data_IF_009898773982
#
_entry.id   IF_009898773982
#
_cell.length_a   1.000
_cell.length_b   1.000
_cell.length_c   1.000
_cell.angle_alpha   90.00
_cell.angle_beta   90.00
_cell.angle_gamma   90.00
#
_symmetry.space_group_name_H-M   'P 1'
#
loop_
_entity.id
_entity.type
_entity.pdbx_description
1 polymer ?
#
# COMPACT_ATOMS: atom_id res chain seq x y z
N UNK A 1 -8.24 13.26 4.17
CA UNK A 1 -8.43 12.22 4.00
C UNK A 1 -7.93 11.15 5.25
N UNK A 2 -8.09 10.27 5.73
CA UNK A 2 -6.86 9.48 6.67
C UNK A 2 -6.93 8.53 6.19
N UNK A 3 -5.84 7.98 6.03
CA UNK A 3 -5.32 6.01 6.16
C UNK A 3 -5.26 5.27 7.02
N UNK A 4 -6.58 5.25 7.27
CA UNK A 4 -6.90 4.12 8.36
C UNK A 4 -6.88 2.83 8.12
N UNK A 5 -5.94 1.92 8.57
CA UNK A 5 -5.68 0.42 7.90
C UNK A 5 -6.03 -0.24 9.04
N UNK A 6 -7.06 -1.44 9.91
CA UNK A 6 -7.63 -2.03 10.52
C UNK A 6 -6.99 -3.46 10.62
N UNK A 7 -5.86 -3.54 11.55
CA UNK A 7 -5.21 -5.22 11.64
C UNK A 7 -5.83 -5.63 12.94
N UNK A 8 -6.50 -6.74 12.76
CA UNK A 8 -6.66 -7.16 14.33
C UNK A 8 -7.80 -6.46 14.96
N UNK A 9 -8.34 -5.34 14.49
CA UNK A 9 -9.52 -4.34 15.76
C UNK A 9 -8.64 -3.16 15.81
N UNK A 10 -6.79 -2.96 15.72
CA UNK A 10 -5.87 -2.15 15.73
C UNK A 10 -5.84 -0.94 14.42
N UNK A 11 -5.87 0.41 14.70
CA UNK A 11 -5.62 0.99 13.72
C UNK A 11 -4.27 1.10 13.11
N UNK A 12 -3.92 1.03 12.24
CA UNK A 12 -2.17 0.92 12.06
C UNK A 12 -2.15 2.14 11.05
N UNK A 13 -1.44 3.51 10.68
CA UNK A 13 -0.97 4.15 9.92
C UNK A 13 0.47 3.59 8.84
N UNK A 14 -0.07 3.86 7.86
CA UNK A 14 1.05 3.54 6.94
C UNK A 14 1.76 4.59 6.18
N UNK A 15 2.56 4.42 5.38
CA UNK A 15 3.35 5.76 4.45
C UNK A 15 3.73 5.26 3.07
N UNK A 16 3.20 5.65 1.62
CA UNK A 16 3.39 5.39 0.42
C UNK A 16 4.81 5.79 0.43
N UNK A 17 6.14 5.07 0.57
CA UNK A 17 7.19 5.52 0.18
C UNK A 17 7.88 5.56 -1.08
N UNK A 18 8.97 5.74 -1.96
CA UNK A 18 9.26 5.15 -3.70
C UNK A 18 9.81 4.32 -2.75
N UNK A 19 10.91 4.41 -1.85
CA UNK A 19 11.63 2.87 -1.49
C UNK A 19 10.94 1.54 -1.70
N UNK A 20 9.63 1.66 -0.92
CA UNK A 20 8.86 0.64 -0.60
C UNK A 20 8.35 0.34 -1.82
N UNK A 21 7.49 1.20 -2.75
CA UNK A 21 7.04 0.83 -4.11
C UNK A 21 8.32 0.16 -4.82
N UNK A 22 9.67 0.62 -5.19
CA UNK A 22 10.24 -0.01 -6.13
C UNK A 22 10.64 -1.20 -5.47
N UNK A 23 10.65 -1.45 -4.22
CA UNK A 23 11.10 -2.90 -3.31
C UNK A 23 10.50 -4.10 -3.71
N UNK A 24 8.81 -3.40 -4.04
CA UNK A 24 7.91 -4.48 -4.55
C UNK A 24 7.75 -4.54 -6.01
N UNK A 25 7.69 -3.28 -6.91
CA UNK A 25 7.77 -2.90 -8.44
C UNK A 25 8.63 -3.62 -9.32
N UNK A 26 10.16 -3.12 -8.44
CA UNK A 26 11.04 -3.35 -9.77
C UNK A 26 12.19 -1.52 -9.34
N UNK A 27 13.14 -1.65 -9.57
CA UNK A 27 14.09 -0.60 -9.42
C UNK A 27 14.79 0.15 -10.10
N UNK A 28 14.21 0.54 -11.17
CA UNK A 28 14.45 1.32 -12.33
C UNK A 28 13.68 2.13 -13.08
N UNK A 29 12.47 1.64 -13.83
CA UNK A 29 11.56 2.10 -14.20
C UNK A 29 10.21 1.33 -14.30
N UNK A 30 9.23 1.52 -13.50
CA UNK A 30 8.20 0.60 -12.94
C UNK A 30 7.02 1.07 -14.78
N UNK A 31 7.21 -0.23 -15.16
CA UNK A 31 6.40 0.04 -16.57
C UNK A 31 5.22 -1.22 -16.29
N UNK A 32 5.00 -1.64 -15.32
CA UNK A 32 3.70 -2.69 -14.92
C UNK A 32 2.81 -1.85 -13.98
N UNK A 33 1.67 -2.21 -14.02
CA UNK A 33 0.34 -1.84 -13.26
C UNK A 33 0.61 -2.54 -12.14
N UNK A 34 0.56 -2.08 -11.17
CA UNK A 34 0.25 -2.70 -9.61
C UNK A 34 -1.00 -3.27 -9.54
N UNK A 35 -0.65 -4.75 -9.17
CA UNK A 35 -2.06 -5.66 -8.66
C UNK A 35 -2.69 -5.05 -7.41
N UNK A 36 -3.64 -6.05 -6.78
CA UNK A 36 -3.88 -5.64 -5.58
C UNK A 36 -2.97 -6.42 -3.98
N UNK A 37 -2.41 -7.44 -4.73
CA UNK A 37 -1.48 -7.76 -3.56
C UNK A 37 -0.02 -6.97 -3.25
N UNK A 38 0.47 -6.37 -5.14
CA UNK A 38 1.33 -5.44 -5.12
C UNK A 38 0.82 -3.91 -3.72
N UNK A 39 -0.25 -3.54 -4.05
CA UNK A 39 -0.65 -2.27 -3.04
C UNK A 39 -0.74 -3.12 -1.70
N UNK A 40 -0.90 -4.34 -1.49
CA UNK A 40 -1.18 -4.80 0.42
C UNK A 40 0.57 -4.88 0.65
N UNK A 41 1.23 -4.95 -0.29
CA UNK A 41 2.81 -5.23 -0.41
C UNK A 41 3.80 -4.16 0.51
N UNK A 42 3.11 -3.26 -0.43
CA UNK A 42 3.30 -1.63 -0.38
C UNK A 42 3.24 -1.01 1.00
N UNK A 43 2.16 -1.30 1.14
CA UNK A 43 1.23 -0.81 2.52
C UNK A 43 1.87 -1.66 3.54
N UNK A 44 2.09 -2.75 3.07
CA UNK A 44 2.87 -3.26 4.85
C UNK A 44 4.16 -3.05 4.98
N UNK A 45 5.24 -2.47 4.05
CA UNK A 45 6.39 -2.08 4.21
C UNK A 45 6.19 -1.13 4.61
N UNK A 46 5.24 -0.12 4.38
CA UNK A 46 4.90 1.40 4.67
C UNK A 46 4.39 1.50 6.05
N UNK A 47 3.88 0.19 7.15
CA UNK A 47 3.47 0.67 8.34
C UNK A 47 4.24 1.43 9.59
N UNK A 48 3.53 2.52 10.10
CA UNK A 48 4.56 2.96 10.80
C UNK A 48 4.68 2.29 12.58
N UNK A 49 4.40 1.03 12.50
CA UNK A 49 4.05 -0.01 13.40
C UNK A 49 4.34 -1.33 13.47
N UNK A 50 5.03 -1.95 13.73
CA UNK A 50 4.56 -3.72 13.22
C UNK A 50 3.33 -3.76 14.28
N UNK A 51 2.41 -4.80 13.12
CA UNK A 51 1.33 -5.46 13.57
C UNK A 51 1.00 -6.55 13.75
N UNK A 52 2.58 -7.53 14.24
CA UNK A 52 2.65 -8.84 14.29
C UNK A 52 2.11 -9.90 13.09
N UNK A 53 1.68 -9.54 12.09
CA UNK A 53 2.13 -10.31 11.07
C UNK A 53 2.94 -10.10 10.03
N UNK A 54 3.25 -10.99 9.39
CA UNK A 54 4.59 -11.49 8.63
C UNK A 54 3.35 -10.61 7.11
N UNK A 55 4.34 -10.63 6.33
CA UNK A 55 3.86 -9.81 4.79
C UNK A 55 2.46 -11.01 4.23
N UNK A 56 2.94 -12.55 4.28
CA UNK A 56 1.87 -12.95 3.54
C UNK A 56 0.65 -13.31 4.63
N UNK A 57 0.83 -13.06 5.97
CA UNK A 57 -0.45 -13.17 6.68
C UNK A 57 -1.13 -11.86 6.66
N UNK A 58 -0.68 -10.99 6.23
CA UNK A 58 -1.02 -9.24 6.31
C UNK A 58 -1.90 -9.12 5.05
N UNK A 59 -1.62 -9.75 3.64
CA UNK A 59 -2.32 -10.22 2.81
C UNK A 59 -3.40 -11.25 2.34
N UNK A 60 -3.41 -12.24 3.24
CA UNK A 60 -4.43 -12.84 3.43
C UNK A 60 -5.06 -12.48 4.34
N UNK A 61 -4.57 -12.00 5.69
CA UNK A 61 -6.01 -11.17 6.36
C UNK A 61 -6.48 -10.44 5.72
N UNK A 62 -6.27 -9.78 4.63
CA UNK A 62 -7.11 -8.81 3.82
C UNK A 62 -8.21 -9.36 3.19
N UNK A 63 -7.75 -10.66 2.55
CA UNK A 63 -8.70 -11.79 1.71
C UNK A 63 -9.69 -12.34 2.57
N UNK A 64 -9.35 -12.26 4.26
CA UNK A 64 -10.19 -13.22 4.87
C UNK A 64 -10.77 -12.24 5.78
N UNK A 65 -10.86 -10.60 5.54
CA UNK A 65 -11.43 -10.06 6.31
C UNK A 65 -10.38 -9.56 7.99
N UNK A 66 -9.79 -10.23 8.48
CA UNK A 66 -9.12 -9.73 9.55
C UNK A 66 -8.22 -8.29 9.62
N UNK A 67 -7.86 -8.06 8.35
CA UNK A 67 -7.36 -6.83 7.97
C UNK A 67 -8.14 -6.13 6.98
N UNK A 68 -8.23 -4.50 7.12
CA UNK A 68 -9.34 -3.98 6.21
C UNK A 68 -9.36 -2.72 6.23
N UNK A 69 -9.77 -2.01 5.42
CA UNK A 69 -9.51 -0.65 5.40
C UNK A 69 -10.98 0.24 5.83
N UNK A 70 -11.40 1.13 6.59
CA UNK A 70 -12.30 2.15 7.04
C UNK A 70 -13.17 2.29 5.82
N UNK A 71 -15.17 2.03 5.69
CA UNK A 71 -15.46 2.24 4.75
C UNK A 71 -15.98 3.98 5.04
N UNK A 72 -15.67 4.41 6.20
CA UNK A 72 -16.30 5.97 6.47
C UNK A 72 -16.27 6.30 5.16
N UNK A 73 -16.66 7.96 5.28
CA UNK A 73 -16.39 8.82 4.32
C UNK A 73 -15.72 9.80 4.95
N UNK A 74 -14.36 9.82 3.91
CA UNK A 74 -13.55 10.52 4.36
C UNK A 74 -11.82 9.59 4.37
N UNK A 75 -12.23 8.24 4.38
CA UNK A 75 -10.91 7.23 4.56
C UNK A 75 -10.74 6.87 3.19
N UNK A 76 -9.29 6.36 3.19
CA UNK A 76 -9.28 5.80 1.81
C UNK A 76 -9.47 4.16 1.56
N UNK A 77 -9.77 4.12 0.34
CA UNK A 77 -10.33 2.49 0.39
C UNK A 77 -8.91 1.91 -0.95
N UNK A 78 -8.55 1.27 -0.72
CA UNK A 78 -7.84 -0.02 -1.36
C UNK A 78 -7.55 0.31 -2.89
N UNK A 79 -8.69 1.45 -3.50
CA UNK A 79 -9.38 1.49 -4.48
C UNK A 79 -8.19 3.42 -5.00
N UNK A 80 -8.37 4.18 -4.00
CA UNK A 80 -7.86 5.08 -3.88
C UNK A 80 -6.41 5.26 -3.07
N UNK A 81 -6.00 4.49 -2.50
CA UNK A 81 -4.56 3.89 -2.70
C UNK A 81 -3.98 3.48 -3.43
N UNK A 82 -4.49 2.92 -4.60
CA UNK A 82 -4.01 1.99 -6.11
C UNK A 82 -3.86 3.44 -6.84
N UNK A 83 -4.63 4.36 -6.83
CA UNK A 83 -4.65 6.09 -7.43
C UNK A 83 -3.53 6.82 -6.80
N UNK A 84 -3.63 6.91 -5.59
CA UNK A 84 -1.88 7.61 -4.72
C UNK A 84 -0.81 6.93 -5.15
N UNK A 85 -0.69 5.43 -5.34
CA UNK A 85 0.62 4.56 -6.36
C UNK A 85 0.69 4.83 -7.69
N UNK A 86 -0.23 5.22 -8.18
CA UNK A 86 0.04 4.96 -9.97
C UNK A 86 0.41 6.44 -9.71
N UNK A 87 0.10 7.65 -9.06
CA UNK A 87 0.83 9.00 -9.29
C UNK A 87 1.82 9.21 -8.65
N UNK A 88 2.34 8.27 -7.49
CA UNK A 88 3.87 8.11 -7.29
C UNK A 88 4.72 7.17 -8.34
N UNK A 89 4.29 6.09 -8.99
CA UNK A 89 4.81 5.70 -9.53
C UNK A 89 4.95 6.61 -11.23
N UNK A 90 4.32 7.30 -11.48
CA UNK A 90 4.56 8.75 -12.88
C UNK A 90 5.56 9.48 -12.20
N UNK A 91 5.52 9.58 -10.70
CA UNK A 91 6.53 10.85 -10.34
C UNK A 91 8.05 9.90 -10.29
N UNK A 92 7.76 9.07 -10.24
CA UNK A 92 9.47 8.00 -9.99
C UNK A 92 9.59 7.97 -11.63
N UNK A 93 9.01 7.22 -12.28
CA UNK A 93 9.22 7.24 -13.83
C UNK A 93 9.23 8.39 -14.55
N UNK A 94 8.83 10.01 -14.29
CA UNK A 94 9.57 10.95 -14.85
C UNK A 94 10.98 11.62 -14.67
N UNK A 95 11.77 10.83 -13.67
CA UNK A 95 13.46 11.37 -13.57
C UNK A 95 14.04 10.15 -14.57
N UNK A 96 13.44 9.43 -15.18
CA UNK A 96 13.83 8.99 -16.48
C UNK A 96 13.92 8.67 -17.31
N UNK A 97 12.81 9.75 -17.89
CA UNK A 97 12.12 10.48 -18.99
C UNK A 97 12.94 11.73 -19.95
N UNK A 98 13.40 11.70 -19.22
CA UNK A 98 14.63 13.52 -18.72
C UNK A 98 15.40 13.11 -19.61
#
# INVERSE_FOLDING_TARGET
MKQELYVNGDVVGYSLQSRHIMSVLGKAYIYRSPTADDVLRIVYRGLSRSCGLSQDEFVSGFHSGSVWMSKKKGQYTLWMIYGLLRGRIREINSAYLR
#
